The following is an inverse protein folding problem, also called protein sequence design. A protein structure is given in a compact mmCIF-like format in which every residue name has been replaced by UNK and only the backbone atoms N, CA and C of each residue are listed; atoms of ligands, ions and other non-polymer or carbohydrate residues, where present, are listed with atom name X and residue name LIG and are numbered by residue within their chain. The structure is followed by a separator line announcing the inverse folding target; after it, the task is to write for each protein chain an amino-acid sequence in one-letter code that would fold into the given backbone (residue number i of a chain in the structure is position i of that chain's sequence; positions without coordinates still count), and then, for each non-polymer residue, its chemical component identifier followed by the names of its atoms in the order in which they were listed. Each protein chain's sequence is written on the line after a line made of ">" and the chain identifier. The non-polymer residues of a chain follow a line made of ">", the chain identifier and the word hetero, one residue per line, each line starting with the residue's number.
data_IF_112097023009
#
_entry.id   IF_112097023009
#
_cell.length_a   1.000
_cell.length_b   1.000
_cell.length_c   1.000
_cell.angle_alpha   90.00
_cell.angle_beta   90.00
_cell.angle_gamma   90.00
#
_symmetry.space_group_name_H-M   'P 1'
#
loop_
_entity.id
_entity.type
_entity.pdbx_description
1 polymer ?
#
# COMPACT_ATOMS: atom_id res chain seq x y z
N UNK A 1 -10.16 5.00 -4.69
CA UNK A 1 -9.11 5.17 -3.45
C UNK A 1 -7.35 5.74 -3.65
N UNK A 2 -6.59 5.06 -4.67
CA UNK A 2 -5.28 5.34 -5.10
C UNK A 2 -5.32 6.91 -5.31
N UNK A 3 -6.29 7.19 -6.01
CA UNK A 3 -5.74 8.75 -6.59
C UNK A 3 -5.54 9.74 -4.97
N UNK A 4 -6.65 9.10 -3.99
CA UNK A 4 -6.45 9.99 -2.71
C UNK A 4 -5.52 10.08 -2.22
N UNK A 5 -4.78 8.75 -1.48
CA UNK A 5 -3.82 8.62 -1.03
C UNK A 5 -2.59 8.86 -1.37
N UNK A 6 -2.38 8.71 -3.21
CA UNK A 6 -1.36 9.46 -3.99
C UNK A 6 -1.20 10.69 -3.76
N UNK A 7 -2.35 11.69 -3.87
CA UNK A 7 -2.31 13.03 -3.72
C UNK A 7 -1.80 13.09 -2.02
N UNK A 8 -2.61 12.55 -1.17
CA UNK A 8 -1.92 13.01 0.37
C UNK A 8 -0.38 12.57 0.58
N UNK A 9 -0.01 11.49 -0.19
CA UNK A 9 1.20 11.33 0.00
C UNK A 9 1.72 12.11 -0.75
N UNK A 10 1.59 13.21 -1.65
CA UNK A 10 2.46 13.91 -2.80
C UNK A 10 2.16 15.23 -1.69
N UNK A 11 1.20 15.31 -1.24
CA UNK A 11 1.26 16.82 -0.32
C UNK A 11 2.03 16.46 0.97
N UNK A 12 2.03 15.64 1.48
CA UNK A 12 2.80 14.87 3.13
C UNK A 12 4.43 15.34 2.31
N UNK A 13 4.93 14.86 1.68
CA UNK A 13 6.11 15.13 0.89
C UNK A 13 6.36 16.41 0.57
N UNK A 14 5.42 16.81 -0.11
CA UNK A 14 5.84 17.99 -0.48
C UNK A 14 6.45 18.93 0.78
N UNK A 15 5.25 19.07 1.30
CA UNK A 15 5.51 19.73 2.79
C UNK A 15 6.18 19.47 4.03
N UNK A 16 7.43 18.05 3.67
CA UNK A 16 8.10 17.68 5.18
C UNK A 16 7.01 17.98 6.01
N UNK A 17 5.27 17.48 5.93
CA UNK A 17 4.83 16.78 6.82
C UNK A 17 4.51 15.07 6.80
N UNK A 18 5.04 14.45 6.37
CA UNK A 18 5.41 13.06 6.27
C UNK A 18 5.67 13.02 7.55
N UNK A 19 4.26 12.56 8.22
CA UNK A 19 4.24 12.25 9.48
C UNK A 19 2.75 11.99 10.17
N UNK A 20 2.70 10.87 11.41
CA UNK A 20 1.34 10.77 11.58
C UNK A 20 0.42 11.54 12.40
N UNK A 21 1.14 12.79 12.42
CA UNK A 21 0.32 14.06 13.06
C UNK A 21 -1.18 14.82 12.46
N UNK A 22 -0.62 14.59 10.42
CA UNK A 22 -1.11 15.17 9.72
C UNK A 22 -2.82 14.48 9.05
N UNK A 23 -2.29 13.60 8.41
CA UNK A 23 -2.56 12.14 7.95
C UNK A 23 -2.73 11.19 8.35
N UNK A 24 -2.99 10.81 9.77
CA UNK A 24 -3.19 9.82 10.28
C UNK A 24 -4.20 8.94 10.10
N UNK A 25 -3.22 7.52 10.10
CA UNK A 25 -4.21 6.09 9.49
C UNK A 25 -4.05 5.47 10.48
N UNK A 26 -4.83 4.84 11.52
CA UNK A 26 -4.66 3.67 12.52
C UNK A 26 -4.06 2.53 11.99
N UNK A 27 -3.35 1.75 12.68
CA UNK A 27 -3.09 -0.09 12.02
C UNK A 27 -4.52 -0.61 12.14
N UNK A 28 -5.49 -0.22 12.73
CA UNK A 28 -6.82 -1.22 12.66
C UNK A 28 -7.49 -0.45 11.21
N UNK A 29 -7.17 0.66 10.39
CA UNK A 29 -7.97 1.12 9.20
C UNK A 29 -6.87 0.25 8.54
N UNK A 30 -5.68 0.19 8.11
CA UNK A 30 -4.81 -0.41 7.21
C UNK A 30 -4.85 -1.75 7.37
N UNK A 31 -5.26 -2.31 7.93
CA UNK A 31 -5.53 -3.73 8.36
C UNK A 31 -6.75 -3.60 7.76
N UNK A 32 -7.69 -3.14 7.65
CA UNK A 32 -9.19 -2.90 7.11
C UNK A 32 -8.98 -2.70 5.43
N UNK A 33 -7.71 -2.37 5.33
CA UNK A 33 -7.34 -2.24 3.75
C UNK A 33 -6.85 -3.19 3.18
N UNK A 34 -6.09 -3.67 3.62
CA UNK A 34 -5.63 -5.13 3.22
C UNK A 34 -6.09 -6.07 3.07
N UNK A 35 -7.19 -6.07 4.50
CA UNK A 35 -8.02 -7.16 4.10
C UNK A 35 -8.89 -6.83 3.06
N UNK A 36 -9.43 -5.94 2.23
CA UNK A 36 -10.17 -5.41 1.37
C UNK A 36 -9.66 -5.68 -0.20
N UNK A 37 -8.55 -5.41 -0.08
CA UNK A 37 -7.02 -6.01 -1.23
C UNK A 37 -6.88 -7.42 -1.47
N UNK A 38 -7.46 -8.42 -0.40
CA UNK A 38 -7.17 -9.73 -0.10
C UNK A 38 -6.10 -10.28 0.43
N UNK A 39 -5.13 -9.17 1.11
CA UNK A 39 -4.71 -9.64 1.89
C UNK A 39 -4.63 -9.92 3.55
N UNK A 40 -3.99 -10.49 4.43
CA UNK A 40 -3.27 -10.87 5.73
C UNK A 40 -3.68 -9.23 6.29
N UNK A 41 -4.14 -9.05 7.41
CA UNK A 41 -3.99 -7.79 7.81
C UNK A 41 -2.68 -7.45 8.56
N UNK A 42 -1.99 -8.68 8.57
CA UNK A 42 -0.71 -8.87 9.62
C UNK A 42 0.58 -8.30 8.04
N UNK A 43 0.04 -8.48 6.72
CA UNK A 43 0.81 -8.38 5.90
C UNK A 43 1.92 -7.34 6.05
N UNK A 44 3.10 -6.88 6.17
CA UNK A 44 3.66 -5.80 5.77
C UNK A 44 3.48 -4.68 4.52
N UNK A 45 3.28 -3.84 4.45
CA UNK A 45 3.74 -2.35 3.41
C UNK A 45 4.90 -1.55 4.35
N UNK A 46 5.96 -1.22 3.41
CA UNK A 46 7.09 -0.26 3.96
C UNK A 46 6.44 1.01 3.94
N UNK A 47 7.02 2.03 4.89
CA UNK A 47 6.42 3.74 4.79
C UNK A 47 5.82 3.90 5.84
N UNK A 48 4.93 5.39 5.67
CA UNK A 48 4.29 5.96 7.41
C UNK A 48 3.12 5.51 6.81
N UNK A 49 1.81 5.71 7.94
CA UNK A 49 0.43 5.33 7.30
C UNK A 49 0.10 5.58 5.87
N UNK A 50 -0.02 7.11 5.71
CA UNK A 50 -0.32 7.38 4.51
C UNK A 50 0.24 6.61 3.09
N UNK A 51 1.73 6.67 3.77
CA UNK A 51 2.19 5.85 2.55
C UNK A 51 1.75 4.16 2.20
N UNK A 52 1.60 3.22 3.54
CA UNK A 52 0.93 2.18 3.19
C UNK A 52 -0.15 2.10 2.53
N UNK A 53 -0.93 3.11 3.36
CA UNK A 53 -2.42 3.11 2.65
C UNK A 53 -2.62 3.65 1.14
N UNK A 54 -1.53 3.92 0.52
CA UNK A 54 -1.08 4.65 -0.83
C UNK A 54 -1.33 3.05 -1.77
N UNK A 55 -0.14 2.24 -1.21
CA UNK A 55 0.47 1.14 -1.56
C UNK A 55 -0.52 0.05 -1.63
N UNK A 56 -1.17 0.15 -0.30
CA UNK A 56 -2.50 -0.87 -0.33
C UNK A 56 -3.36 -0.66 -1.64
N UNK A 57 -3.34 0.48 -1.90
CA UNK A 57 -4.63 0.51 -2.93
C UNK A 57 -4.01 0.62 -4.15
N UNK A 58 -2.91 0.92 -4.65
CA UNK A 58 -2.22 0.71 -5.55
C UNK A 58 -1.85 -0.79 -6.17
N UNK A 59 -2.70 -2.00 -5.25
CA UNK A 59 -2.62 -2.93 -5.02
C UNK A 59 -3.81 -3.48 -6.19
N UNK A 60 -3.37 -4.14 -7.03
CA UNK A 60 -4.90 -4.90 -7.99
C UNK A 60 -5.10 -6.24 -6.80
N UNK A 61 -6.38 -6.13 -6.92
CA UNK A 61 -7.17 -7.16 -6.05
C UNK A 61 -6.50 -8.58 -5.94
N UNK A 62 -5.86 -9.07 -5.04
CA UNK A 62 -5.40 -10.54 -4.86
C UNK A 62 -6.07 -11.46 -5.17
N UNK A 63 -7.35 -11.52 -5.56
CA UNK A 63 -7.99 -12.96 -6.06
C UNK A 63 -7.90 -12.31 -7.47
N UNK A 64 -8.01 -11.64 -7.91
CA UNK A 64 -8.18 -11.11 -9.23
C UNK A 64 -6.82 -11.17 -9.76
N UNK A 65 -5.68 -10.35 -9.08
CA UNK A 65 -3.95 -11.02 -9.43
C UNK A 65 -3.57 -12.43 -9.78
N UNK A 66 -4.18 -13.21 -8.79
CA UNK A 66 -3.78 -14.72 -8.67
C UNK A 66 -4.88 -15.42 -9.79
N UNK A 67 -5.70 -14.70 -9.89
CA UNK A 67 -6.88 -15.90 -10.95
C UNK A 67 -5.38 -15.35 -12.24
N UNK A 68 -5.31 -14.05 -12.68
CA UNK A 68 -4.72 -13.87 -13.67
C UNK A 68 -3.06 -14.85 -13.95
N UNK A 69 -2.07 -14.68 -13.06
CA UNK A 69 -1.46 -15.77 -12.76
C UNK A 69 -1.64 -17.28 -13.26
N UNK A 70 -2.51 -18.06 -12.67
CA UNK A 70 -2.87 -18.83 -12.75
C UNK A 70 -3.20 -19.45 -14.40
N UNK A 71 -4.04 -18.03 -14.94
CA UNK A 71 -4.77 -18.45 -16.35
C UNK A 71 -3.31 -18.43 -17.51
N UNK A 72 -2.26 -17.89 -16.74
CA UNK A 72 -1.19 -17.82 -17.78
C UNK A 72 0.38 -18.89 -17.83
N UNK A 73 -0.40 -19.51 -16.23
CA UNK A 73 0.47 -20.90 -16.41
C UNK A 73 1.72 -20.37 -15.62
N UNK A 74 1.35 -19.29 -14.54
CA UNK A 74 2.24 -18.99 -13.29
C UNK A 74 1.66 -19.13 -11.35
N UNK A 75 2.23 -19.88 -10.77
CA UNK A 75 1.68 -20.03 -9.27
C UNK A 75 1.41 -18.67 -9.05
N UNK A 76 -0.45 -18.82 -8.06
CA UNK A 76 -0.36 -17.80 -7.20
C UNK A 76 0.98 -17.45 -5.97
N UNK A 77 0.42 -15.79 -5.92
CA UNK A 77 1.71 -15.00 -5.20
C UNK A 77 0.75 -14.27 -3.95
N UNK A 78 0.88 -14.13 -2.74
CA UNK A 78 0.40 -13.90 -1.33
C UNK A 78 1.09 -12.30 -1.52
N UNK A 79 2.47 -12.34 -1.83
CA UNK A 79 3.20 -10.90 -1.90
C UNK A 79 2.64 -10.16 -2.55
N UNK A 80 2.87 -8.62 -1.81
CA UNK A 80 2.55 -7.67 -2.37
C UNK A 80 3.51 -7.07 -3.31
N UNK A 81 3.03 -6.50 -4.56
CA UNK A 81 3.91 -5.76 -5.62
C UNK A 81 4.14 -4.51 -4.71
N UNK A 82 5.18 -4.54 -4.55
CA UNK A 82 6.13 -3.55 -4.56
C UNK A 82 6.33 -2.62 -5.37
N UNK A 83 6.33 -1.15 -6.00
CA UNK A 83 7.10 -0.83 -7.17
C UNK A 83 8.67 -0.57 -6.61
N UNK A 84 9.43 -1.08 -8.16
CA UNK A 84 10.51 -0.80 -7.68
C UNK A 84 11.63 0.41 -7.28
N UNK A 85 10.45 1.57 -7.50
CA UNK A 85 10.88 2.87 -7.25
C UNK A 85 10.55 2.77 -5.38
N UNK A 86 11.97 2.81 -4.55
CA UNK A 86 12.30 2.67 -2.85
C UNK A 86 11.63 4.44 -2.74
N UNK A 87 10.18 4.17 -2.38
CA UNK A 87 9.66 5.75 -2.04
C UNK A 87 10.87 6.59 -0.90
N UNK A 88 11.32 7.20 -1.24
CA UNK A 88 12.58 7.52 -0.82
C UNK A 88 12.38 7.81 0.63
N UNK A 89 12.97 6.48 1.20
CA UNK A 89 13.36 6.50 2.54
C UNK A 89 14.13 7.71 2.73
N UNK A 90 13.85 8.33 3.80
CA UNK A 90 14.35 9.53 3.84
C UNK A 90 14.89 9.10 5.04
N UNK A 91 15.90 8.25 5.17
CA UNK A 91 16.82 8.11 6.51
C UNK A 91 17.36 9.25 7.01
N UNK A 92 16.42 9.05 8.24
CA UNK A 92 16.81 9.78 9.51
C UNK A 92 18.07 9.26 10.36
#
# INVERSE_FOLDING_TARGET
>A
MTDLYGELCRDATERNLLGDDYYFLSDLVLSKFKMFQGFDPFTHFPGLCVEQAYLIWLQTPLNTKNALLVANGFPPTYEPVLPGITIRTIQR
#
